data_IF_250799740366
#
_entry.id   IF_250799740366
#
_cell.length_a   1.000
_cell.length_b   1.000
_cell.length_c   1.000
_cell.angle_alpha   90.00
_cell.angle_beta   90.00
_cell.angle_gamma   90.00
#
_symmetry.space_group_name_H-M   'P 1'
#
loop_
_entity.id
_entity.type
_entity.pdbx_description
1 polymer ?
#
# COMPACT_ATOMS: atom_id res chain seq x y z
N UNK A 1 -37.47 -38.35 -6.55
CA UNK A 1 -36.08 -37.12 -6.19
C UNK A 1 -37.06 -36.14 -6.57
N UNK A 2 -36.18 -35.81 -4.97
CA UNK A 2 -37.51 -34.65 -4.11
C UNK A 2 -35.81 -33.90 -3.74
N UNK A 3 -35.43 -32.68 -4.38
CA UNK A 3 -34.63 -32.03 -4.11
C UNK A 3 -35.20 -30.57 -2.71
N UNK A 4 -34.54 -31.27 -1.52
CA UNK A 4 -35.07 -30.39 -0.22
C UNK A 4 -33.79 -28.96 0.02
N UNK A 5 -34.28 -28.03 -0.92
CA UNK A 5 -33.52 -26.70 -0.19
C UNK A 5 -34.06 -26.68 0.71
N UNK A 6 -32.79 -26.83 1.81
CA UNK A 6 -32.50 -25.93 3.10
C UNK A 6 -32.05 -24.44 2.81
N UNK A 7 -33.51 -23.58 2.75
CA UNK A 7 -32.71 -22.08 2.79
C UNK A 7 -32.15 -21.68 4.07
N UNK A 8 -31.16 -21.59 4.46
CA UNK A 8 -30.88 -21.18 5.64
C UNK A 8 -31.55 -19.81 5.84
N UNK A 9 -32.39 -19.85 6.94
CA UNK A 9 -33.08 -18.80 7.50
C UNK A 9 -31.58 -17.82 8.29
N UNK A 10 -31.82 -16.55 7.60
CA UNK A 10 -30.66 -15.61 7.99
C UNK A 10 -30.93 -15.48 9.58
N UNK A 11 -30.00 -15.81 10.40
CA UNK A 11 -30.33 -15.55 11.70
C UNK A 11 -30.08 -13.55 11.90
N UNK A 12 -31.54 -13.21 12.53
CA UNK A 12 -31.33 -12.19 12.74
C UNK A 12 -30.14 -11.58 13.35
N UNK A 13 -28.96 -10.69 13.50
CA UNK A 13 -27.73 -9.89 13.87
C UNK A 13 -27.93 -9.53 15.09
N UNK A 14 -27.84 -10.03 16.30
CA UNK A 14 -27.95 -9.82 17.50
C UNK A 14 -27.02 -8.32 17.90
N UNK A 15 -27.59 -7.60 18.64
CA UNK A 15 -27.25 -5.96 18.79
C UNK A 15 -26.33 -6.00 19.61
N UNK A 16 -25.42 -5.99 19.28
CA UNK A 16 -23.32 -5.96 19.97
C UNK A 16 -22.84 -7.11 19.56
N UNK A 17 -23.17 -8.09 18.31
CA UNK A 17 -22.51 -9.70 17.92
C UNK A 17 -20.96 -8.79 17.69
N UNK A 18 -19.96 -9.76 17.26
CA UNK A 18 -18.88 -9.31 17.01
C UNK A 18 -18.25 -8.95 15.89
N UNK A 19 -19.49 -9.45 15.23
CA UNK A 19 -19.60 -9.32 13.77
C UNK A 19 -20.15 -8.03 13.39
N UNK A 20 -21.06 -7.02 14.31
CA UNK A 20 -21.19 -5.77 13.98
C UNK A 20 -20.46 -4.95 14.35
N UNK A 21 -19.19 -5.22 15.00
CA UNK A 21 -18.30 -4.84 15.88
C UNK A 21 -16.95 -4.93 14.34
N UNK A 22 -16.92 -5.80 13.53
CA UNK A 22 -15.87 -6.28 12.39
C UNK A 22 -17.03 -5.57 10.97
N UNK A 23 -18.38 -5.20 11.32
CA UNK A 23 -18.53 -4.64 9.43
C UNK A 23 -18.78 -3.07 9.86
N UNK A 24 -18.78 -2.41 11.90
CA UNK A 24 -19.06 -0.82 11.20
C UNK A 24 -17.64 -0.67 11.90
N UNK A 25 -16.55 -1.52 12.38
CA UNK A 25 -15.28 -0.79 12.02
C UNK A 25 -14.88 -0.89 10.90
N UNK A 26 -15.29 0.04 10.11
CA UNK A 26 -14.25 1.04 9.43
C UNK A 26 -12.56 0.43 9.56
N UNK A 27 -12.12 -0.95 8.37
CA UNK A 27 -10.91 -0.96 8.56
C UNK A 27 -10.17 -0.02 9.10
N UNK A 28 -9.02 -0.73 9.69
CA UNK A 28 -8.09 0.13 10.47
C UNK A 28 -6.62 1.13 9.33
N UNK A 29 -7.57 1.89 8.32
CA UNK A 29 -7.13 1.84 7.25
C UNK A 29 -5.96 3.03 7.42
N UNK A 30 -4.67 3.08 7.35
CA UNK A 30 -3.67 4.04 8.07
C UNK A 30 -4.49 5.38 8.06
N UNK A 31 -3.52 5.89 9.31
CA UNK A 31 -4.66 7.49 8.90
C UNK A 31 -4.01 8.08 7.83
N UNK A 32 -4.77 8.60 6.78
CA UNK A 32 -4.43 8.83 5.47
C UNK A 32 -3.20 9.51 5.71
N UNK A 33 -2.04 9.56 4.51
CA UNK A 33 -0.66 9.81 4.77
C UNK A 33 -1.53 11.82 4.59
N UNK A 34 -0.52 12.04 5.26
CA UNK A 34 -0.45 13.89 5.12
C UNK A 34 -0.98 14.36 3.36
N UNK A 35 0.01 13.91 2.51
CA UNK A 35 -0.89 14.13 1.06
C UNK A 35 -1.64 14.00 0.33
N UNK A 36 -2.79 12.80 0.96
CA UNK A 36 -4.14 12.48 0.77
C UNK A 36 -5.24 13.59 1.40
N UNK A 37 -5.20 13.83 2.73
CA UNK A 37 -5.59 14.83 3.49
C UNK A 37 -5.62 16.41 2.64
N UNK A 38 -4.89 16.57 1.57
CA UNK A 38 -4.67 18.11 0.84
C UNK A 38 -5.73 17.96 -0.13
N UNK A 39 -5.70 16.95 -0.75
CA UNK A 39 -6.16 16.62 -2.04
C UNK A 39 -7.90 16.93 -2.35
N UNK A 40 -8.50 16.62 -0.98
CA UNK A 40 -10.11 16.39 -0.93
C UNK A 40 -10.51 17.64 0.01
N UNK A 41 -10.16 18.46 0.45
CA UNK A 41 -10.65 20.30 0.67
C UNK A 41 -11.42 20.94 -0.28
N UNK A 42 -12.53 21.22 -0.23
CA UNK A 42 -13.41 21.97 -1.01
C UNK A 42 -13.14 22.81 -1.89
N UNK A 43 -12.03 23.89 -0.80
CA UNK A 43 -11.38 24.87 -1.44
C UNK A 43 -10.29 24.62 -2.16
N UNK A 44 -9.35 23.48 -1.74
CA UNK A 44 -8.35 23.07 -3.00
C UNK A 44 -9.44 23.04 -4.67
N UNK A 45 -10.38 22.29 -5.02
CA UNK A 45 -11.27 21.97 -5.72
C UNK A 45 -11.50 23.41 -6.42
N UNK A 46 -11.98 23.93 -5.85
CA UNK A 46 -12.58 25.37 -5.90
C UNK A 46 -11.49 26.48 -6.92
N UNK A 47 -10.37 25.75 -6.16
CA UNK A 47 -8.79 26.53 -6.34
C UNK A 47 -8.17 25.85 -7.79
N UNK A 48 -8.20 24.87 -7.99
CA UNK A 48 -8.21 24.17 -9.52
C UNK A 48 -8.83 24.14 -10.71
N UNK A 49 -9.98 24.62 -10.56
CA UNK A 49 -11.36 24.99 -11.06
C UNK A 49 -11.18 26.61 -11.69
N UNK A 50 -10.36 27.20 -10.78
CA UNK A 50 -9.77 28.77 -11.09
C UNK A 50 -8.46 28.88 -11.59
N UNK A 51 -7.84 27.84 -11.95
CA UNK A 51 -6.95 27.83 -13.07
C UNK A 51 -7.21 28.61 -14.34
N UNK A 52 -7.06 29.86 -14.66
CA UNK A 52 -7.50 29.87 -16.05
C UNK A 52 -6.61 29.29 -17.08
N UNK A 53 -7.01 28.39 -17.93
CA UNK A 53 -6.55 27.48 -19.22
C UNK A 53 -5.68 29.01 -19.75
N UNK A 54 -4.08 28.48 -19.76
CA UNK A 54 -3.09 29.32 -20.56
C UNK A 54 -3.67 29.10 -21.91
N UNK A 55 -4.41 29.82 -22.45
CA UNK A 55 -4.66 29.87 -24.05
C UNK A 55 -3.58 30.40 -24.58
N UNK A 56 -3.06 29.45 -24.84
CA UNK A 56 -1.65 29.22 -26.13
C UNK A 56 -1.57 30.20 -27.07
N UNK A 57 -2.27 31.06 -27.67
CA UNK A 57 -2.59 32.13 -27.95
C UNK A 57 -1.98 33.86 -27.81
N UNK A 58 -0.50 33.57 -27.95
CA UNK A 58 0.76 34.53 -27.83
C UNK A 58 1.83 33.60 -28.49
N UNK A 59 2.01 33.61 -29.70
CA UNK A 59 3.14 33.56 -30.69
C UNK A 59 2.90 34.20 -32.01
N UNK A 60 2.52 35.49 -32.31
CA UNK A 60 2.76 36.20 -34.04
C UNK A 60 2.84 37.47 -33.41
N UNK A 61 3.35 38.02 -33.59
CA UNK A 61 3.54 39.21 -34.62
C UNK A 61 4.91 39.93 -34.69
N UNK A 62 5.38 40.06 -35.78
CA UNK A 62 6.59 40.81 -36.09
C UNK A 62 7.63 40.89 -37.26
N UNK A 63 7.52 41.14 -38.14
CA UNK A 63 7.82 41.38 -39.40
C UNK A 63 7.76 40.82 -40.81
N UNK A 64 6.85 41.50 -41.45
CA UNK A 64 6.57 41.42 -42.83
C UNK A 64 8.42 41.96 -43.64
N UNK A 65 9.18 41.62 -44.06
CA UNK A 65 9.45 41.71 -45.59
C UNK A 65 9.95 41.02 -46.53
N UNK A 66 9.32 40.93 -47.70
CA UNK A 66 10.12 40.54 -49.26
C UNK A 66 10.68 39.28 -49.78
N UNK A 67 9.72 39.00 -50.41
CA UNK A 67 9.60 38.33 -51.90
C UNK A 67 10.93 37.11 -52.37
N UNK A 68 10.58 36.16 -52.59
CA UNK A 68 11.82 35.25 -53.41
C UNK A 68 12.33 34.22 -52.94
N UNK A 69 12.66 34.54 -51.57
CA UNK A 69 13.43 32.87 -51.07
C UNK A 69 12.76 31.80 -51.13
N UNK A 70 13.01 30.60 -51.94
CA UNK A 70 12.88 29.35 -51.73
C UNK A 70 12.53 28.76 -50.63
N UNK A 71 11.68 28.58 -50.52
CA UNK A 71 11.32 28.43 -48.51
C UNK A 71 11.71 27.01 -48.44
N UNK A 72 13.03 26.98 -47.90
CA UNK A 72 14.08 25.68 -47.01
C UNK A 72 12.71 25.14 -46.12
N UNK A 73 12.30 24.58 -46.14
CA UNK A 73 11.30 23.83 -44.95
C UNK A 73 11.87 24.06 -43.92
N UNK A 74 11.20 24.33 -42.58
CA UNK A 74 11.61 24.94 -41.23
C UNK A 74 12.29 24.01 -40.64
N UNK A 75 13.48 23.79 -40.20
CA UNK A 75 14.26 23.45 -39.17
C UNK A 75 14.30 23.36 -37.55
N UNK A 76 13.40 24.37 -37.48
CA UNK A 76 12.48 24.48 -36.06
C UNK A 76 12.02 23.34 -35.50
N UNK A 77 10.87 22.94 -35.76
CA UNK A 77 10.03 21.83 -35.59
C UNK A 77 10.45 20.64 -34.87
N UNK A 78 12.06 20.15 -35.71
CA UNK A 78 12.88 18.77 -35.03
C UNK A 78 13.75 19.32 -33.57
N UNK A 79 13.65 20.07 -33.45
CA UNK A 79 14.30 20.87 -31.82
C UNK A 79 13.66 20.30 -30.81
N UNK A 80 12.29 20.85 -30.58
CA UNK A 80 11.02 20.69 -29.93
C UNK A 80 10.54 19.27 -30.03
N UNK A 81 10.40 18.68 -30.81
CA UNK A 81 9.71 17.21 -30.68
C UNK A 81 10.79 16.18 -29.98
N UNK A 82 12.37 16.33 -29.90
CA UNK A 82 13.46 15.72 -29.62
C UNK A 82 13.35 15.81 -27.96
N UNK A 83 12.85 17.28 -28.04
CA UNK A 83 13.52 17.89 -26.37
C UNK A 83 12.16 17.11 -25.77
N UNK A 84 10.77 16.96 -26.14
CA UNK A 84 9.76 16.53 -25.63
C UNK A 84 9.74 14.76 -25.63
N UNK A 85 10.32 14.39 -26.17
CA UNK A 85 10.86 12.69 -26.37
C UNK A 85 11.65 12.30 -24.73
N UNK A 86 12.73 13.22 -25.17
CA UNK A 86 13.84 13.34 -24.07
C UNK A 86 13.31 13.23 -22.91
N UNK A 87 12.58 14.15 -22.00
CA UNK A 87 11.95 14.24 -21.03
C UNK A 87 10.90 13.46 -20.78
N UNK A 88 10.16 12.93 -21.70
CA UNK A 88 9.22 11.70 -21.88
C UNK A 88 9.84 10.63 -21.29
N UNK A 89 10.54 10.07 -21.89
CA UNK A 89 11.67 8.72 -21.80
C UNK A 89 12.08 8.91 -20.04
N UNK A 90 12.56 10.32 -19.89
CA UNK A 90 13.26 10.16 -18.54
C UNK A 90 12.26 10.23 -17.26
N UNK A 91 11.20 10.65 -17.92
CA UNK A 91 9.96 10.65 -16.55
C UNK A 91 9.62 9.35 -16.67
N UNK A 92 9.19 8.62 -17.85
CA UNK A 92 8.61 7.24 -17.93
C UNK A 92 9.66 6.53 -17.46
N UNK A 93 11.47 6.32 -17.20
CA UNK A 93 12.02 5.68 -16.95
C UNK A 93 12.48 5.52 -15.41
N UNK A 94 12.19 6.71 -15.15
CA UNK A 94 12.27 7.17 -13.58
C UNK A 94 11.13 6.66 -12.78
N UNK A 95 9.93 6.74 -13.19
CA UNK A 95 8.53 5.97 -12.89
C UNK A 95 8.39 4.58 -12.82
N UNK A 96 9.08 3.89 -13.69
CA UNK A 96 9.24 2.52 -13.78
C UNK A 96 10.09 1.80 -13.14
N UNK A 97 11.67 2.77 -12.49
CA UNK A 97 12.33 2.24 -11.88
C UNK A 97 12.34 2.59 -10.18
N UNK A 98 11.22 3.68 -9.94
CA UNK A 98 10.15 3.83 -8.66
C UNK A 98 9.68 2.10 -8.70
N UNK A 99 8.94 2.42 -9.41
CA UNK A 99 7.67 1.58 -9.05
C UNK A 99 8.12 -0.01 -8.89
N UNK A 100 9.36 -0.69 -9.56
CA UNK A 100 10.22 -1.64 -9.18
C UNK A 100 10.47 -1.46 -8.06
N UNK A 101 11.53 -0.46 -7.51
CA UNK A 101 11.97 -0.78 -5.81
C UNK A 101 10.56 -0.31 -5.05
N UNK A 102 9.91 0.39 -5.07
CA UNK A 102 8.54 0.06 -4.08
C UNK A 102 8.01 -0.89 -4.23
N UNK A 103 7.94 -1.73 -4.75
CA UNK A 103 7.29 -2.92 -5.13
C UNK A 103 7.91 -4.32 -4.46
N UNK A 104 9.32 -4.40 -4.88
CA UNK A 104 10.03 -4.79 -3.73
C UNK A 104 10.62 -4.66 -2.70
N UNK A 105 10.83 -3.35 -2.43
CA UNK A 105 10.74 -2.69 -0.68
C UNK A 105 9.19 -3.00 0.00
N UNK A 106 8.51 -3.00 -0.71
CA UNK A 106 7.36 -3.29 -0.17
C UNK A 106 6.96 -4.49 0.23
N UNK A 107 7.36 -5.24 -0.40
CA UNK A 107 6.71 -6.73 -0.24
C UNK A 107 8.20 -7.70 0.19
N UNK A 108 9.46 -7.65 0.03
CA UNK A 108 10.54 -8.07 0.62
C UNK A 108 11.10 -7.77 2.52
N UNK A 109 10.74 -5.92 2.68
CA UNK A 109 10.93 -5.48 3.65
C UNK A 109 9.93 -5.38 4.59
N UNK A 110 8.80 -3.92 3.90
CA UNK A 110 7.91 -3.64 4.62
C UNK A 110 6.90 -4.88 5.33
N UNK A 111 6.19 -5.64 4.30
CA UNK A 111 5.31 -6.73 4.72
C UNK A 111 6.38 -7.64 5.63
N UNK A 112 6.98 -8.17 5.62
CA UNK A 112 7.58 -9.24 6.48
C UNK A 112 8.20 -8.65 7.69
N UNK A 113 8.82 -7.28 7.87
CA UNK A 113 8.66 -6.61 9.18
C UNK A 113 7.27 -6.57 10.21
N UNK A 114 6.01 -5.78 9.56
CA UNK A 114 4.64 -5.88 10.11
C UNK A 114 4.49 -7.67 10.36
N UNK A 115 4.57 -8.35 9.74
CA UNK A 115 4.52 -9.83 10.58
C UNK A 115 5.35 -10.25 11.43
N UNK A 116 6.34 -9.93 11.35
CA UNK A 116 7.65 -10.04 12.68
C UNK A 116 7.09 -9.60 13.75
N UNK A 117 6.39 -7.97 13.58
CA UNK A 117 6.08 -7.63 14.77
C UNK A 117 4.76 -7.47 15.31
N UNK A 118 4.20 -7.84 14.73
CA UNK A 118 2.66 -8.54 15.20
C UNK A 118 2.70 -9.96 15.58
N UNK A 119 3.86 -10.96 15.32
CA UNK A 119 3.63 -12.29 16.15
C UNK A 119 4.80 -12.27 17.14
N UNK A 120 5.67 -11.10 17.19
CA UNK A 120 6.30 -10.83 18.84
C UNK A 120 5.39 -10.25 19.72
N UNK A 121 4.78 -9.09 18.60
CA UNK A 121 3.57 -8.55 20.04
C UNK A 121 2.62 -9.70 20.47
N UNK A 122 2.26 -11.00 19.84
CA UNK A 122 1.40 -12.29 20.35
C UNK A 122 1.79 -13.06 21.46
N UNK A 123 3.55 -13.17 20.67
CA UNK A 123 4.06 -14.40 21.63
C UNK A 123 4.43 -13.83 23.24
N UNK A 124 4.73 -12.49 23.18
CA UNK A 124 4.98 -11.70 24.65
C UNK A 124 3.59 -12.28 25.01
N UNK A 125 3.00 -11.83 24.91
CA UNK A 125 1.19 -11.93 25.67
C UNK A 125 1.23 -13.04 25.89
N UNK A 126 1.21 -14.09 25.11
CA UNK A 126 0.71 -15.57 25.45
C UNK A 126 1.70 -16.37 25.98
N UNK A 127 3.26 -16.04 26.19
CA UNK A 127 3.95 -16.38 26.72
C UNK A 127 4.05 -15.87 28.32
N UNK A 128 3.58 -15.14 28.70
CA UNK A 128 3.32 -14.38 29.77
C UNK A 128 1.94 -15.56 30.63
N UNK A 129 0.87 -15.32 29.43
CA UNK A 129 -0.14 -16.19 30.48
C UNK A 129 0.53 -18.06 30.62
N UNK A 130 1.34 -18.11 29.47
CA UNK A 130 1.56 -20.28 29.55
C UNK A 130 2.32 -19.92 30.53
N UNK A 131 3.34 -19.10 30.79
CA UNK A 131 4.61 -18.85 31.63
C UNK A 131 3.95 -19.17 33.36
N UNK A 132 2.31 -18.38 33.33
CA UNK A 132 1.72 -18.82 34.63
C UNK A 132 0.92 -20.03 34.56
N UNK A 133 0.68 -20.48 33.22
CA UNK A 133 -0.28 -21.49 33.38
C UNK A 133 0.90 -22.67 33.75
N UNK A 134 2.03 -22.96 33.74
CA UNK A 134 2.38 -23.86 34.36
C UNK A 134 2.55 -24.27 35.60
N UNK A 135 2.48 -23.33 36.62
CA UNK A 135 2.48 -23.24 38.47
C UNK A 135 0.84 -23.61 38.20
N UNK A 136 0.16 -24.42 37.83
CA UNK A 136 -1.63 -24.36 37.88
C UNK A 136 -1.29 -26.15 37.58
N UNK A 137 -2.44 -26.50 38.76
CA UNK A 137 -2.64 -28.11 38.99
C UNK A 137 -3.36 -28.35 37.98
N UNK A 138 -3.12 -30.05 37.41
CA UNK A 138 -3.79 -30.65 36.69
C UNK A 138 -5.37 -30.50 37.00
N UNK A 139 -5.81 -30.63 38.32
CA UNK A 139 -7.24 -30.63 38.55
C UNK A 139 -7.72 -28.67 38.35
N UNK A 140 -7.09 -27.67 38.35
CA UNK A 140 -7.74 -26.46 38.39
C UNK A 140 -7.63 -26.14 36.62
N UNK A 141 -6.80 -27.17 36.10
CA UNK A 141 -6.80 -27.08 34.60
C UNK A 141 -8.30 -27.30 34.22
N UNK A 142 -8.52 -28.71 34.68
CA UNK A 142 -9.42 -29.60 34.23
C UNK A 142 -10.94 -28.33 34.68
N UNK A 143 -10.75 -27.93 35.88
CA UNK A 143 -12.01 -27.02 36.25
C UNK A 143 -11.97 -25.47 35.08
N UNK A 144 -10.47 -25.08 34.71
CA UNK A 144 -10.81 -23.86 33.76
C UNK A 144 -10.90 -24.52 32.49
N UNK A 145 -10.90 -25.68 32.13
CA UNK A 145 -11.10 -26.12 30.66
C UNK A 145 -12.83 -26.44 30.64
N UNK A 146 -12.99 -27.49 32.01
CA UNK A 146 -15.24 -27.50 32.08
C UNK A 146 -15.60 -26.27 32.07
N UNK A 147 -14.81 -24.90 32.53
CA UNK A 147 -15.81 -23.71 32.63
C UNK A 147 -15.47 -23.07 31.73
N UNK A 148 -14.47 -22.96 30.27
CA UNK A 148 -14.28 -22.31 29.36
C UNK A 148 -14.50 -23.12 28.30
N UNK A 149 -14.81 -24.44 28.46
CA UNK A 149 -15.21 -25.25 26.78
C UNK A 149 -16.52 -24.68 26.44
N UNK A 150 -17.67 -24.55 26.72
CA UNK A 150 -18.48 -24.16 26.54
C UNK A 150 -18.88 -22.72 25.98
N UNK A 151 -17.70 -21.73 26.42
CA UNK A 151 -17.53 -20.07 25.49
C UNK A 151 -16.47 -20.26 24.45
N UNK A 152 -15.40 -21.05 24.52
CA UNK A 152 -14.62 -20.76 23.74
C UNK A 152 -14.19 -22.53 23.10
N UNK A 153 -15.09 -22.71 21.62
CA UNK A 153 -14.80 -23.89 20.74
C UNK A 153 -13.08 -23.75 20.62
N UNK A 154 -12.80 -24.29 20.63
CA UNK A 154 -11.14 -24.43 20.10
C UNK A 154 -10.97 -24.69 18.52
N UNK A 155 -11.16 -25.87 18.80
CA UNK A 155 -11.60 -26.10 16.97
C UNK A 155 -12.03 -25.14 16.18
N UNK A 156 -13.18 -24.27 16.56
CA UNK A 156 -13.23 -23.42 15.63
C UNK A 156 -12.92 -22.40 15.62
N UNK A 157 -12.10 -22.06 16.65
CA UNK A 157 -10.98 -20.99 16.91
C UNK A 157 -9.67 -20.99 15.93
N UNK A 158 -9.25 -22.08 15.67
CA UNK A 158 -7.70 -22.94 15.30
C UNK A 158 -8.88 -22.86 13.67
N UNK A 159 -10.04 -23.79 13.50
CA UNK A 159 -9.93 -23.31 12.01
C UNK A 159 -9.94 -22.67 11.69
N UNK A 160 -10.91 -21.29 12.78
CA UNK A 160 -11.18 -20.09 11.73
C UNK A 160 -9.56 -19.24 11.37
N UNK A 161 -8.81 -19.31 11.96
CA UNK A 161 -7.24 -18.61 12.24
C UNK A 161 -6.59 -19.31 11.05
N UNK A 162 -6.54 -20.43 11.04
CA UNK A 162 -5.82 -21.62 9.84
C UNK A 162 -6.68 -20.66 8.11
N UNK A 163 -8.05 -20.89 8.00
CA UNK A 163 -8.94 -20.66 7.09
C UNK A 163 -8.40 -18.71 6.71
N UNK A 164 -8.36 -17.90 8.02
CA UNK A 164 -7.68 -16.63 7.50
C UNK A 164 -6.46 -16.47 7.46
N UNK A 165 -6.12 -17.08 8.02
CA UNK A 165 -4.27 -17.23 6.86
C UNK A 165 -4.37 -17.65 5.79
N UNK A 166 -4.81 -18.86 5.15
CA UNK A 166 -4.59 -19.15 4.00
C UNK A 166 -5.47 -17.87 2.86
N UNK A 167 -6.56 -17.87 3.62
CA UNK A 167 -7.16 -16.44 2.53
C UNK A 167 -6.23 -14.94 2.99
N UNK A 168 -5.71 -15.02 3.80
CA UNK A 168 -4.42 -13.69 3.81
C UNK A 168 -3.60 -13.96 2.68
N UNK A 169 -2.59 -14.95 2.88
CA UNK A 169 -1.95 -15.58 1.59
C UNK A 169 -2.42 -15.34 0.12
N UNK A 170 -3.51 -15.54 0.12
CA UNK A 170 -4.11 -15.50 -1.55
C UNK A 170 -4.46 -13.88 -1.70
N UNK A 171 -5.15 -13.20 -0.59
CA UNK A 171 -5.51 -11.64 -1.02
C UNK A 171 -3.56 -10.69 -1.23
N UNK A 172 -2.70 -11.66 -0.39
CA UNK A 172 -1.25 -10.84 -0.87
C UNK A 172 -0.92 -11.57 -1.79
N UNK A 173 -0.75 -12.68 -2.20
CA UNK A 173 -0.72 -12.78 -3.73
C UNK A 173 -1.06 -12.15 -4.99
N UNK A 174 -2.32 -12.14 -4.47
CA UNK A 174 -3.31 -11.02 -5.80
C UNK A 174 -2.78 -9.75 -5.36
N UNK A 175 -2.28 -9.30 -4.58
CA UNK A 175 -2.23 -7.80 -4.70
C UNK A 175 -0.43 -7.83 -5.21
N UNK A 176 0.50 -9.06 -4.71
CA UNK A 176 1.60 -8.58 -5.25
C UNK A 176 1.27 -8.76 -7.12
N UNK A 177 0.34 -10.02 -7.59
CA UNK A 177 0.37 -9.86 -8.70
C UNK A 177 0.18 -8.47 -9.56
N UNK A 178 -0.99 -7.71 -8.67
CA UNK A 178 -1.47 -6.83 -9.47
C UNK A 178 -0.55 -5.78 -9.62
N UNK A 179 0.16 -5.73 -8.34
CA UNK A 179 1.43 -4.69 -8.54
C UNK A 179 2.99 -4.77 -9.26
N UNK A 180 2.77 -6.01 -9.36
CA UNK A 180 3.90 -6.57 -10.84
C UNK A 180 3.24 -6.01 -12.60
N UNK A 181 1.68 -6.41 -12.64
CA UNK A 181 0.94 -6.26 -13.82
C UNK A 181 1.27 -4.64 -13.66
N UNK A 182 1.06 -4.02 -12.97
CA UNK A 182 1.06 -2.44 -13.08
C UNK A 182 3.13 -1.69 -13.72
N UNK A 183 3.53 -2.45 -12.73
CA UNK A 183 5.05 -2.72 -13.31
C UNK A 183 5.45 -2.99 -14.52
N UNK A 184 5.29 -4.30 -14.82
CA UNK A 184 4.95 -4.48 -16.35
C UNK A 184 4.45 -4.00 -17.60
N UNK A 185 2.88 -2.95 -17.10
CA UNK A 185 2.39 -1.76 -17.87
C UNK A 185 3.18 -0.83 -18.21
N UNK A 186 3.89 -0.30 -17.44
CA UNK A 186 4.87 0.92 -17.42
C UNK A 186 6.28 0.10 -18.17
N UNK A 187 6.69 -0.86 -17.91
CA UNK A 187 7.87 -1.61 -18.35
C UNK A 187 7.30 -1.74 -19.89
N UNK A 188 6.42 -1.81 -20.05
CA UNK A 188 5.71 -2.81 -21.91
C UNK A 188 5.81 -1.12 -22.43
N UNK A 189 5.27 0.21 -22.07
CA UNK A 189 5.17 1.30 -22.62
C UNK A 189 6.65 1.99 -23.15
N UNK A 190 7.59 1.48 -21.38
CA UNK A 190 8.61 2.15 -21.70
C UNK A 190 9.41 1.08 -23.19
N UNK A 191 9.46 0.18 -23.21
CA UNK A 191 9.84 -0.80 -24.20
C UNK A 191 8.94 -0.19 -25.71
N UNK A 192 7.98 0.20 -25.60
CA UNK A 192 7.43 0.53 -26.99
C UNK A 192 7.46 1.54 -27.45
N UNK A 193 8.03 2.77 -26.46
CA UNK A 193 8.37 4.21 -26.67
C UNK A 193 9.81 3.82 -27.51
N UNK A 194 10.76 2.93 -26.59
CA UNK A 194 12.24 3.18 -26.96
C UNK A 194 12.19 2.28 -28.16
N UNK A 195 11.26 1.21 -28.70
CA UNK A 195 11.49 0.83 -30.43
C UNK A 195 10.76 2.14 -31.28
N UNK A 196 9.56 2.60 -30.58
CA UNK A 196 9.08 3.99 -31.63
C UNK A 196 10.39 5.12 -31.86
N UNK A 197 11.23 5.37 -31.22
CA UNK A 197 12.62 5.70 -31.30
C UNK A 197 13.55 5.56 -31.87
N UNK A 198 13.78 4.16 -31.44
CA UNK A 198 14.94 3.08 -32.70
C UNK A 198 14.54 3.12 -33.95
N UNK A 199 13.50 3.20 -34.76
CA UNK A 199 12.55 3.02 -35.68
C UNK A 199 12.73 4.14 -36.17
N UNK A 200 12.24 5.41 -35.77
CA UNK A 200 12.58 7.17 -35.99
C UNK A 200 13.98 7.45 -36.10
N UNK A 201 15.05 6.46 -35.92
CA UNK A 201 16.49 6.79 -35.64
C UNK A 201 16.96 8.44 -35.02
N UNK A 202 16.25 8.31 -33.93
CA UNK A 202 16.42 9.90 -33.07
C UNK A 202 17.66 9.54 -32.21
N UNK A 203 18.78 10.27 -32.32
CA UNK A 203 19.74 9.99 -31.64
C UNK A 203 19.75 10.30 -30.20
N UNK A 204 19.38 9.53 -29.07
CA UNK A 204 19.46 9.53 -27.82
C UNK A 204 20.74 9.40 -26.86
N UNK A 205 20.75 10.00 -25.90
CA UNK A 205 22.36 9.86 -24.94
C UNK A 205 21.68 8.53 -23.83
N UNK A 206 21.44 7.36 -24.33
CA UNK A 206 20.77 6.44 -23.26
C UNK A 206 21.80 6.19 -22.11
N UNK A 207 23.05 6.55 -21.96
CA UNK A 207 24.09 6.23 -21.17
C UNK A 207 23.90 7.29 -19.79
N UNK A 208 23.78 8.39 -20.39
CA UNK A 208 23.42 9.92 -19.63
C UNK A 208 21.76 9.41 -18.86
N UNK A 209 20.75 9.03 -19.82
CA UNK A 209 19.60 8.76 -18.89
C UNK A 209 19.63 7.75 -18.26
N UNK A 210 20.15 7.13 -18.09
CA UNK A 210 20.41 5.88 -17.33
C UNK A 210 20.93 6.19 -16.07
N UNK A 211 21.99 6.64 -16.21
CA UNK A 211 22.82 7.10 -14.81
C UNK A 211 22.14 8.15 -14.19
N UNK A 212 21.25 9.03 -14.80
CA UNK A 212 20.88 10.56 -14.49
C UNK A 212 19.77 9.56 -13.33
N UNK A 213 18.63 9.14 -13.72
CA UNK A 213 17.33 8.14 -12.94
C UNK A 213 17.95 7.00 -12.27
N UNK A 214 18.84 6.19 -12.41
CA UNK A 214 19.52 5.19 -11.56
C UNK A 214 20.23 6.11 -10.38
N UNK A 215 20.48 6.95 -10.40
CA UNK A 215 21.34 7.45 -9.26
C UNK A 215 20.43 8.55 -8.65
N UNK A 216 19.23 9.05 -8.79
CA UNK A 216 17.89 9.53 -8.50
C UNK A 216 17.38 8.33 -7.81
N UNK A 217 17.19 7.23 -8.09
CA UNK A 217 16.43 6.03 -7.56
C UNK A 217 17.25 6.01 -6.39
N UNK A 218 18.70 5.61 -6.18
CA UNK A 218 19.64 5.15 -5.26
C UNK A 218 19.72 6.13 -4.27
N UNK A 219 19.44 7.20 -4.13
CA UNK A 219 19.47 8.22 -3.46
C UNK A 219 18.63 8.09 -3.07
N UNK A 220 16.82 7.97 -3.55
CA UNK A 220 16.35 8.03 -2.68
C UNK A 220 16.05 6.64 -1.76
N UNK A 221 16.20 5.26 -2.53
CA UNK A 221 16.58 4.46 -1.80
C UNK A 221 17.68 4.53 -0.64
N UNK A 222 18.48 4.91 -0.71
CA UNK A 222 19.67 5.24 0.55
C UNK A 222 18.41 6.29 1.96
N UNK A 223 17.89 7.54 1.31
CA UNK A 223 17.53 8.26 1.72
C UNK A 223 15.78 7.65 2.28
N UNK A 224 15.46 6.54 1.85
CA UNK A 224 14.42 5.80 2.94
C UNK A 224 15.05 4.85 3.89
N UNK A 225 16.36 4.48 3.38
CA UNK A 225 16.61 3.40 4.59
C UNK A 225 17.50 4.01 5.92
N UNK A 226 17.58 5.31 5.53
CA UNK A 226 18.23 6.45 6.60
C UNK A 226 16.34 6.72 7.01
N UNK A 227 15.48 7.11 6.40
CA UNK A 227 14.58 7.63 7.55
C UNK A 227 14.11 6.45 7.98
N UNK A 228 13.94 4.72 7.63
CA UNK A 228 13.32 3.80 7.93
C UNK A 228 14.15 3.57 9.60
N UNK A 229 15.34 3.76 8.97
CA UNK A 229 16.38 3.39 10.39
C UNK A 229 16.53 4.64 11.18
N UNK A 230 16.10 5.55 11.26
CA UNK A 230 16.70 6.67 11.90
C UNK A 230 15.26 6.99 12.91
N UNK A 231 14.29 6.91 11.80
CA UNK A 231 12.66 8.02 12.11
C UNK A 231 11.87 6.64 12.62
N UNK A 232 11.87 5.70 11.57
CA UNK A 232 10.55 4.67 12.19
C UNK A 232 10.72 3.35 12.74
N UNK A 233 12.38 3.27 12.69
CA UNK A 233 12.61 2.10 13.94
C UNK A 233 12.99 3.11 15.48
N UNK A 234 12.96 3.91 15.85
CA UNK A 234 12.67 4.82 16.63
C UNK A 234 11.76 5.19 17.16
N UNK A 235 10.36 4.74 16.65
CA UNK A 235 9.51 5.50 16.95
C UNK A 235 8.70 4.02 17.57
N UNK A 236 8.74 3.98 19.21
CA UNK A 236 8.04 3.06 20.28
C UNK A 236 6.91 3.25 19.79
N UNK A 237 6.11 1.96 18.98
CA UNK A 237 4.51 1.63 18.75
C UNK A 237 4.04 1.23 20.66
N UNK A 238 2.88 1.37 20.15
CA UNK A 238 1.69 0.49 21.77
C UNK A 238 2.14 -0.22 22.63
N UNK A 239 3.25 -0.21 23.71
CA UNK A 239 3.44 -1.14 24.46
C UNK A 239 2.95 -2.37 24.99
N UNK A 240 2.93 -3.15 24.45
CA UNK A 240 2.84 -4.67 25.35
C UNK A 240 1.85 -4.50 26.59
N UNK A 241 2.58 -3.65 27.26
CA UNK A 241 1.60 -3.12 28.86
C UNK A 241 0.53 -2.46 28.16
N UNK A 242 0.39 -1.66 27.67
CA UNK A 242 -0.99 -0.92 27.24
C UNK A 242 -1.68 -1.78 26.67
N UNK A 243 -1.92 -2.33 25.89
CA UNK A 243 -2.45 -3.81 25.41
C UNK A 243 -3.24 -4.11 26.09
N UNK A 244 -2.09 -4.71 27.10
CA UNK A 244 -2.87 -5.93 27.86
C UNK A 244 -3.61 -5.11 29.24
N UNK A 245 -3.07 -3.65 29.50
CA UNK A 245 -4.38 -2.67 30.20
C UNK A 245 -5.14 -2.84 29.63
N UNK A 246 -5.47 -2.21 28.28
CA UNK A 246 -6.65 -2.25 27.39
C UNK A 246 -7.57 -3.21 27.13
N UNK A 247 -6.63 -4.72 26.96
CA UNK A 247 -7.44 -5.77 27.25
C UNK A 247 -8.60 -6.07 28.23
N UNK A 248 -7.59 -5.97 29.43
CA UNK A 248 -7.91 -6.29 30.53
C UNK A 248 -9.46 -5.00 31.18
N UNK A 249 -9.34 -3.85 30.50
CA UNK A 249 -9.89 -3.26 31.01
C UNK A 249 -11.33 -3.17 30.08
N UNK A 250 -11.53 -4.04 28.80
CA UNK A 250 -12.63 -4.38 27.67
C UNK A 250 -12.83 -5.48 28.94
N UNK A 251 -12.17 -6.76 29.22
CA UNK A 251 -12.96 -7.74 29.81
C UNK A 251 -13.69 -7.28 31.33
N UNK A 252 -12.81 -6.27 32.07
CA UNK A 252 -13.62 -5.84 33.31
C UNK A 252 -14.82 -4.96 32.45
N UNK A 253 -14.82 -4.60 32.24
CA UNK A 253 -15.91 -3.30 31.53
C UNK A 253 -17.19 -4.32 30.84
N UNK A 254 -17.02 -5.08 29.91
CA UNK A 254 -17.65 -5.76 29.28
C UNK A 254 -18.33 -7.16 29.97
N UNK A 255 -17.20 -7.75 30.83
CA UNK A 255 -17.79 -8.98 31.56
C UNK A 255 -18.16 -9.23 33.00
N UNK A 256 -17.14 -8.10 33.44
CA UNK A 256 -17.24 -7.77 34.84
C UNK A 256 -16.41 -8.71 35.93
N UNK A 257 -15.56 -9.65 35.05
CA UNK A 257 -14.56 -10.28 35.50
C UNK A 257 -13.17 -9.25 35.73
N UNK A 258 -11.78 -10.27 36.47
CA UNK A 258 -10.68 -9.85 37.16
C UNK A 258 -10.45 -8.30 37.34
N UNK A 259 -11.84 -7.91 38.55
CA UNK A 259 -11.71 -6.95 39.70
C UNK A 259 -11.28 -6.80 40.76
#
# INVERSE_FOLDING_TARGET
MYENENELKTVDSMPGSINELISTNNRLKRPPSLSESFAWTPENIARANQIPLISSAECLEGGEEDIDQLVKPSIKYCKYEKQIIEVFIKLLLHIVLISIFETLFYFLYVSSLENNGIETTVNTFINDAVANCMNISPLEIQIIDDFLDPYINATQVITKGNNAGIQRMIYNELISRRAWAYVGGLMGLFMALTVYIRCRRIKINWVYIIFENTSMVVLLALYELMFFNTIIYSYEPISTDEISRDAIRKFQGSCGILK
#
